data_IF_188327427112
#
_entry.id   IF_188327427112
#
_cell.length_a   1.000
_cell.length_b   1.000
_cell.length_c   1.000
_cell.angle_alpha   90.00
_cell.angle_beta   90.00
_cell.angle_gamma   90.00
#
_symmetry.space_group_name_H-M   'P 1'
#
loop_
_entity.id
_entity.type
_entity.pdbx_description
1 polymer ?
#
# COMPACT_ATOMS: atom_id res chain seq x y z
N UNK A 1 24.57 -20.54 11.40
CA UNK A 1 24.32 -19.96 10.04
C UNK A 1 25.45 -18.84 10.48
N UNK A 2 26.52 -18.83 9.56
CA UNK A 2 27.31 -17.63 9.76
C UNK A 2 26.48 -16.08 9.50
N UNK A 3 27.36 -15.42 10.56
CA UNK A 3 26.60 -14.02 10.86
C UNK A 3 27.46 -13.88 9.39
N UNK A 4 26.25 -12.78 8.65
CA UNK A 4 27.13 -11.89 7.48
C UNK A 4 26.88 -10.46 8.04
N UNK A 5 28.77 -10.31 7.64
CA UNK A 5 29.11 -8.81 8.10
C UNK A 5 28.33 -8.00 7.02
N UNK A 6 27.71 -6.58 7.57
CA UNK A 6 27.24 -5.66 6.98
C UNK A 6 28.35 -4.66 6.44
N UNK A 7 29.04 -4.74 5.21
CA UNK A 7 30.07 -3.76 5.29
C UNK A 7 29.76 -1.88 5.57
N UNK A 8 30.49 -1.22 5.72
CA UNK A 8 30.17 0.32 5.90
C UNK A 8 28.92 0.86 5.35
N UNK A 9 27.80 1.16 6.19
CA UNK A 9 26.50 1.13 5.75
C UNK A 9 26.68 2.13 4.64
N UNK A 10 27.31 3.31 4.10
CA UNK A 10 27.28 4.32 3.24
C UNK A 10 27.52 3.95 2.08
N UNK A 11 29.02 2.94 1.95
CA UNK A 11 29.98 2.73 1.10
C UNK A 11 28.82 1.55 0.22
N UNK A 12 28.23 0.73 0.65
CA UNK A 12 27.79 -0.86 0.39
C UNK A 12 26.23 -0.29 0.49
N UNK A 13 25.54 0.79 0.76
CA UNK A 13 23.92 1.32 0.45
C UNK A 13 23.98 1.90 -0.85
N UNK A 14 25.26 2.80 -1.30
CA UNK A 14 25.41 3.55 -2.79
C UNK A 14 25.47 2.16 -3.51
N UNK A 15 26.45 1.29 -3.27
CA UNK A 15 27.07 0.27 -4.10
C UNK A 15 25.60 -0.94 -4.51
N UNK A 16 24.29 -1.04 -3.66
CA UNK A 16 23.78 -1.83 -4.13
C UNK A 16 21.84 -1.04 -4.23
N UNK A 17 22.24 0.07 -3.80
CA UNK A 17 21.29 0.86 -3.91
C UNK A 17 21.32 2.15 -4.24
N UNK A 18 21.69 2.86 -5.92
CA UNK A 18 22.52 4.47 -6.16
C UNK A 18 21.06 5.30 -6.29
N UNK A 19 20.35 4.44 -5.99
CA UNK A 19 18.99 5.19 -6.05
C UNK A 19 18.30 6.04 -4.54
N UNK A 20 19.06 5.22 -3.95
CA UNK A 20 18.66 6.17 -2.50
C UNK A 20 19.22 7.08 -2.36
N UNK A 21 18.35 7.91 -1.79
CA UNK A 21 18.93 9.63 -1.09
C UNK A 21 19.38 9.25 -0.02
N UNK A 22 20.18 10.70 -0.12
CA UNK A 22 20.74 10.88 1.60
C UNK A 22 20.11 11.20 2.93
N UNK A 23 18.72 11.55 2.57
CA UNK A 23 17.80 11.54 3.91
C UNK A 23 17.24 9.77 4.18
N UNK A 24 17.53 9.23 2.90
CA UNK A 24 16.93 7.95 3.17
C UNK A 24 18.05 7.17 3.81
N UNK A 25 19.27 7.08 3.60
CA UNK A 25 20.26 7.02 4.01
C UNK A 25 20.43 6.92 5.25
N UNK A 26 20.52 8.37 5.62
CA UNK A 26 19.97 9.10 7.36
C UNK A 26 19.25 8.29 8.25
N UNK A 27 18.09 8.25 7.54
CA UNK A 27 17.13 7.71 7.93
C UNK A 27 17.18 6.18 8.35
N UNK A 28 17.92 5.16 7.91
CA UNK A 28 18.36 4.04 8.22
C UNK A 28 19.24 3.87 9.00
N UNK A 29 20.65 4.46 8.95
CA UNK A 29 21.44 5.13 10.25
C UNK A 29 20.54 4.78 11.49
N UNK A 30 19.56 5.97 11.63
CA UNK A 30 19.15 6.55 13.05
C UNK A 30 18.39 5.06 13.48
N UNK A 31 17.47 4.83 12.36
CA UNK A 31 17.19 2.54 12.83
C UNK A 31 18.10 2.10 13.12
N UNK A 32 19.35 1.76 12.21
CA UNK A 32 20.27 0.49 13.07
C UNK A 32 20.31 1.20 14.31
N UNK A 33 20.80 2.08 14.57
CA UNK A 33 21.46 2.76 16.22
C UNK A 33 19.91 2.60 16.95
N UNK A 34 18.77 2.72 17.08
CA UNK A 34 17.96 2.36 17.64
C UNK A 34 17.67 0.97 17.98
N UNK A 35 17.92 0.22 16.84
CA UNK A 35 17.52 -1.10 17.26
C UNK A 35 19.53 -1.52 17.60
N UNK A 36 20.03 -0.74 18.20
CA UNK A 36 21.32 -0.94 18.74
C UNK A 36 21.33 -0.93 19.83
N UNK A 37 20.54 0.31 20.34
CA UNK A 37 20.39 0.94 21.72
C UNK A 37 19.00 -0.43 22.43
N UNK A 38 18.22 -0.76 21.43
CA UNK A 38 17.47 -1.99 21.80
C UNK A 38 18.10 -3.37 21.80
N UNK A 39 18.90 -3.51 21.73
CA UNK A 39 20.27 -4.82 21.39
C UNK A 39 19.89 -5.88 20.56
N UNK A 40 19.61 -5.28 19.51
CA UNK A 40 18.95 -6.34 18.24
C UNK A 40 20.03 -5.95 17.11
N UNK A 41 21.35 -4.79 17.18
CA UNK A 41 21.95 -5.11 16.42
C UNK A 41 23.10 -4.50 17.09
N UNK A 42 24.53 -4.99 16.61
CA UNK A 42 25.77 -4.36 17.25
C UNK A 42 26.71 -3.73 16.22
N UNK A 43 27.64 -2.45 16.47
CA UNK A 43 28.38 -1.97 16.01
C UNK A 43 29.42 -2.24 15.95
N UNK A 44 30.00 -2.47 15.05
CA UNK A 44 31.76 -2.92 14.93
C UNK A 44 32.76 -1.75 15.34
N UNK A 45 33.93 -2.17 15.14
CA UNK A 45 34.62 -0.86 15.14
C UNK A 45 35.30 -0.23 13.72
N UNK A 46 34.93 -1.09 12.91
CA UNK A 46 35.22 -0.69 11.64
C UNK A 46 33.82 -0.24 10.81
N UNK A 47 32.76 0.58 11.69
CA UNK A 47 31.70 1.07 11.15
C UNK A 47 30.54 -0.11 10.86
N UNK A 48 30.50 -1.29 10.47
CA UNK A 48 30.27 -2.14 10.22
C UNK A 48 28.66 -2.70 11.25
N UNK A 49 27.65 -3.14 10.86
CA UNK A 49 26.61 -3.39 11.24
C UNK A 49 26.66 -5.34 11.22
N UNK A 50 25.64 -5.60 12.58
CA UNK A 50 25.82 -7.28 12.81
C UNK A 50 24.44 -7.19 13.13
N UNK A 51 23.05 -7.56 12.01
CA UNK A 51 22.14 -8.59 12.85
C UNK A 51 21.57 -9.34 12.92
N UNK A 52 21.51 -10.37 14.07
CA UNK A 52 21.09 -11.50 13.99
C UNK A 52 20.24 -11.89 13.60
N UNK A 53 20.61 -13.22 12.99
CA UNK A 53 18.86 -13.90 12.04
C UNK A 53 17.66 -13.91 12.95
N UNK A 54 17.32 -13.45 14.18
CA UNK A 54 16.01 -13.98 14.49
C UNK A 54 15.84 -12.04 14.83
N UNK A 55 16.64 -11.37 14.48
CA UNK A 55 16.15 -9.52 14.17
C UNK A 55 14.50 -9.74 14.02
N UNK A 56 14.41 -10.18 13.27
CA UNK A 56 12.79 -10.01 13.18
C UNK A 56 11.46 -10.64 13.84
N UNK A 57 11.78 -11.37 14.83
CA UNK A 57 10.99 -11.91 15.98
C UNK A 57 11.19 -11.08 16.87
N UNK A 58 13.00 -10.61 17.41
CA UNK A 58 13.29 -9.94 18.97
C UNK A 58 12.59 -8.22 18.43
N UNK A 59 12.93 -7.73 17.41
CA UNK A 59 11.70 -6.26 16.83
C UNK A 59 10.31 -6.91 17.11
N UNK A 60 9.70 -7.61 16.50
CA UNK A 60 8.71 -8.15 16.74
C UNK A 60 7.42 -8.09 18.56
N UNK A 61 8.94 -8.76 19.24
CA UNK A 61 8.67 -8.69 20.67
C UNK A 61 8.66 -7.50 21.28
N UNK A 62 9.49 -6.72 21.32
CA UNK A 62 10.07 -5.44 21.33
C UNK A 62 8.90 -4.55 20.94
N UNK A 63 8.65 -4.42 19.80
CA UNK A 63 7.38 -3.46 19.46
C UNK A 63 5.96 -4.02 20.39
N UNK A 64 5.74 -5.22 20.64
CA UNK A 64 4.63 -5.67 21.17
C UNK A 64 5.08 -5.43 22.57
N UNK A 65 6.37 -5.32 23.17
CA UNK A 65 6.41 -4.47 24.31
C UNK A 65 6.16 -3.35 25.11
N UNK A 66 6.22 -2.79 24.04
CA UNK A 66 6.46 -1.07 24.33
C UNK A 66 5.21 -0.81 23.76
N UNK A 67 4.35 -1.23 22.37
CA UNK A 67 2.89 -0.80 22.03
C UNK A 67 2.05 -1.36 22.79
N UNK A 68 1.99 -2.75 23.28
CA UNK A 68 1.10 -3.92 23.76
C UNK A 68 0.43 -4.28 22.23
N UNK A 69 -1.01 -4.12 22.69
CA UNK A 69 -1.52 -5.00 21.44
C UNK A 69 -2.30 -3.94 20.16
N UNK A 70 -1.16 -3.11 20.31
CA UNK A 70 -1.94 -1.51 19.12
C UNK A 70 -1.52 -2.16 18.02
N UNK A 71 -2.50 -2.15 17.28
CA UNK A 71 -2.78 -2.63 15.65
C UNK A 71 -2.88 -1.47 14.96
N UNK A 72 -1.91 -0.80 14.32
CA UNK A 72 -1.31 0.09 13.25
C UNK A 72 -2.73 -0.41 11.99
N UNK A 73 -3.89 0.77 11.50
CA UNK A 73 -4.69 0.42 10.88
C UNK A 73 -4.64 1.45 9.47
N UNK A 74 -4.06 1.34 8.74
CA UNK A 74 -3.77 2.60 7.55
C UNK A 74 -5.49 2.52 6.86
N UNK A 75 -5.81 3.31 7.46
CA UNK A 75 -7.61 3.95 6.69
C UNK A 75 -6.86 4.63 5.95
N UNK A 76 -6.36 5.43 5.02
CA UNK A 76 -5.95 6.29 3.84
C UNK A 76 -4.34 5.98 3.81
N UNK A 77 -3.95 6.22 2.19
CA UNK A 77 -3.00 6.41 1.85
C UNK A 77 -2.88 8.24 1.03
N UNK A 78 -3.71 8.81 1.32
CA UNK A 78 -3.88 10.09 0.98
C UNK A 78 -4.08 10.93 2.29
N UNK A 79 -3.82 12.20 2.47
CA UNK A 79 -3.76 13.21 3.47
C UNK A 79 -5.05 13.48 3.34
N UNK A 80 -5.81 13.62 4.52
CA UNK A 80 -7.06 14.65 4.71
C UNK A 80 -7.88 15.45 4.15
N UNK A 81 -6.61 16.12 4.31
CA UNK A 81 -6.65 17.33 3.26
C UNK A 81 -7.36 17.05 1.54
N UNK A 82 -6.64 15.87 1.01
CA UNK A 82 -6.88 15.51 -0.34
C UNK A 82 -7.87 14.61 -0.45
N UNK A 83 -8.29 14.22 0.58
CA UNK A 83 -9.42 13.25 0.30
C UNK A 83 -10.98 14.07 0.31
N UNK A 84 -10.91 15.60 0.29
CA UNK A 84 -11.79 15.98 0.56
C UNK A 84 -12.62 16.38 -0.48
N UNK A 85 -11.63 16.59 -1.97
CA UNK A 85 -12.06 16.80 -3.67
C UNK A 85 -11.91 15.79 -4.11
N UNK A 86 -11.20 14.63 -3.86
CA UNK A 86 -10.75 13.85 -4.20
C UNK A 86 -11.89 13.01 -5.24
N UNK A 87 -11.32 12.65 -6.61
CA UNK A 87 -12.46 12.15 -7.71
C UNK A 87 -12.11 10.36 -7.61
N UNK A 88 -12.94 9.88 -6.31
CA UNK A 88 -13.30 8.89 -6.30
C UNK A 88 -13.42 8.43 -4.76
N UNK A 89 -13.80 7.39 -4.71
CA UNK A 89 -14.47 6.90 -3.33
C UNK A 89 -13.06 7.14 -2.02
N UNK A 90 -13.01 7.74 -1.13
CA UNK A 90 -12.57 8.19 -0.16
C UNK A 90 -12.71 7.40 1.29
N UNK A 91 -12.22 7.46 2.47
CA UNK A 91 -11.92 6.85 3.53
C UNK A 91 -13.17 7.28 4.31
N UNK A 92 -13.32 8.76 3.85
CA UNK A 92 -14.44 9.73 4.46
C UNK A 92 -15.72 9.07 4.04
N UNK A 93 -16.40 8.88 2.79
CA UNK A 93 -17.23 8.26 2.43
C UNK A 93 -17.68 6.98 2.78
N UNK A 94 -16.90 6.26 3.52
CA UNK A 94 -17.17 4.67 4.52
C UNK A 94 -16.96 5.37 5.99
N UNK A 95 -16.85 6.02 6.39
CA UNK A 95 -17.13 5.98 7.72
C UNK A 95 -18.63 6.28 8.55
N UNK A 96 -19.38 6.75 7.52
CA UNK A 96 -20.69 6.34 8.17
C UNK A 96 -20.65 7.65 9.72
N UNK A 97 -21.41 7.49 10.58
CA UNK A 97 -21.51 8.30 11.86
C UNK A 97 -20.80 8.07 12.63
N UNK A 98 -19.29 6.82 12.43
CA UNK A 98 -18.32 6.53 13.45
C UNK A 98 -17.67 7.99 13.73
N UNK A 99 -17.72 8.32 15.05
CA UNK A 99 -16.73 9.16 15.90
C UNK A 99 -15.43 8.63 15.72
N UNK A 100 -14.48 9.65 15.11
CA UNK A 100 -12.69 9.45 15.34
C UNK A 100 -12.08 9.78 16.75
N UNK A 101 -13.06 9.51 18.07
CA UNK A 101 -12.64 9.68 19.00
C UNK A 101 -12.46 11.35 19.76
N UNK A 102 -11.47 11.85 20.21
CA UNK A 102 -11.91 13.52 20.91
C UNK A 102 -10.95 14.13 20.63
N UNK A 103 -10.66 15.59 20.42
CA UNK A 103 -9.23 15.94 20.38
C UNK A 103 -9.13 16.89 18.45
N UNK A 104 -8.00 17.06 18.49
CA UNK A 104 -7.71 17.71 17.09
C UNK A 104 -8.24 17.12 15.79
N UNK A 105 -7.56 16.22 16.05
CA UNK A 105 -7.35 14.94 14.69
C UNK A 105 -9.00 14.59 14.66
N UNK A 106 -9.87 14.54 15.86
CA UNK A 106 -11.02 14.00 15.65
C UNK A 106 -11.67 15.59 14.72
N UNK A 107 -12.10 16.55 15.57
CA UNK A 107 -12.31 17.81 14.84
C UNK A 107 -11.64 18.29 13.35
N UNK A 108 -10.11 17.79 13.43
CA UNK A 108 -10.29 17.84 11.49
C UNK A 108 -10.53 17.15 10.73
N UNK A 109 -11.07 15.62 10.97
CA UNK A 109 -11.66 14.65 10.37
C UNK A 109 -13.19 14.90 10.37
N UNK A 110 -14.03 15.04 11.44
CA UNK A 110 -15.24 16.08 11.24
C UNK A 110 -15.19 16.95 9.98
N UNK A 111 -14.23 18.32 10.48
CA UNK A 111 -14.43 18.90 9.14
C UNK A 111 -14.05 18.71 8.09
N UNK A 112 -13.14 17.89 7.41
CA UNK A 112 -13.49 17.06 6.36
C UNK A 112 -14.24 16.77 5.83
N UNK A 113 -14.92 15.56 6.67
CA UNK A 113 -16.13 15.03 6.45
C UNK A 113 -17.22 16.04 6.18
N UNK A 114 -17.54 16.97 6.17
CA UNK A 114 -18.24 18.02 5.74
C UNK A 114 -18.12 18.37 4.96
N UNK A 115 -16.90 18.93 4.38
CA UNK A 115 -16.61 19.53 3.44
C UNK A 115 -16.28 18.58 2.28
N UNK A 116 -16.31 17.53 2.42
CA UNK A 116 -16.10 16.24 1.58
C UNK A 116 -17.95 15.56 1.44
N UNK A 117 -18.59 16.18 1.89
CA UNK A 117 -20.16 16.01 1.84
C UNK A 117 -20.56 17.05 0.77
N UNK A 118 -20.26 18.38 0.87
CA UNK A 118 -20.56 19.70 0.28
C UNK A 118 -19.86 19.03 -1.58
N UNK A 119 -18.54 18.69 -0.98
CA UNK A 119 -17.94 18.20 -2.12
C UNK A 119 -19.04 17.28 -2.90
N UNK A 120 -19.69 16.14 -2.62
CA UNK A 120 -20.37 15.33 -3.14
C UNK A 120 -21.23 15.65 -3.46
N UNK A 121 -22.26 16.50 -2.89
CA UNK A 121 -23.22 17.44 -2.96
C UNK A 121 -23.28 18.24 -4.83
N UNK A 122 -22.30 19.10 -5.03
CA UNK A 122 -21.53 19.95 -5.63
C UNK A 122 -21.36 19.26 -7.05
N UNK A 123 -20.84 17.75 -6.94
CA UNK A 123 -20.31 16.88 -7.77
C UNK A 123 -21.41 16.16 -8.25
N UNK A 124 -22.71 16.43 -7.59
CA UNK A 124 -23.63 15.87 -7.82
C UNK A 124 -24.02 13.87 -7.50
N UNK A 125 -22.86 13.66 -6.86
CA UNK A 125 -22.39 11.96 -6.83
C UNK A 125 -23.76 11.89 -5.05
N UNK A 126 -23.62 12.80 -4.44
CA UNK A 126 -24.79 12.79 -2.97
C UNK A 126 -25.70 13.70 -2.87
N UNK A 127 -27.44 13.37 -2.82
CA UNK A 127 -28.18 14.29 -2.71
C UNK A 127 -28.43 14.83 -1.66
N UNK A 128 -28.52 16.25 -1.38
CA UNK A 128 -28.69 16.98 -0.02
C UNK A 128 -29.52 16.54 0.91
N UNK A 129 -30.71 15.57 0.86
CA UNK A 129 -31.00 14.74 1.57
C UNK A 129 -30.83 13.68 2.16
N UNK A 130 -29.65 13.03 1.30
CA UNK A 130 -29.66 11.75 2.00
C UNK A 130 -28.18 12.03 2.79
N UNK A 131 -28.49 11.18 3.80
CA UNK A 131 -27.33 11.11 4.81
C UNK A 131 -26.09 10.62 4.70
N UNK A 132 -25.84 9.38 4.03
CA UNK A 132 -24.99 8.87 3.81
C UNK A 132 -24.48 8.24 1.87
N UNK A 133 -23.32 8.01 1.68
CA UNK A 133 -23.41 7.76 -0.09
C UNK A 133 -23.60 5.92 0.23
N UNK A 134 -24.92 6.37 -1.12
CA UNK A 134 -25.38 4.76 -1.38
C UNK A 134 -24.58 4.00 -1.80
N UNK A 135 -24.79 2.90 -1.47
CA UNK A 135 -23.83 1.58 -1.85
C UNK A 135 -23.75 1.87 -3.29
N UNK A 136 -24.81 1.39 -3.97
CA UNK A 136 -24.55 2.00 -5.88
C UNK A 136 -23.51 3.49 -6.00
N UNK A 137 -23.67 4.29 -5.73
CA UNK A 137 -22.34 5.53 -5.79
C UNK A 137 -21.45 4.88 -5.06
N UNK A 138 -21.30 4.14 -4.14
CA UNK A 138 -19.90 3.97 -3.84
C UNK A 138 -19.28 3.03 -4.47
N UNK A 139 -19.72 2.13 -5.49
CA UNK A 139 -18.74 1.55 -6.68
C UNK A 139 -18.92 2.03 -7.33
N UNK A 140 -19.75 3.30 -7.93
CA UNK A 140 -19.42 4.02 -9.13
C UNK A 140 -18.00 4.77 -8.80
N UNK A 141 -18.33 5.35 -7.33
CA UNK A 141 -16.71 6.13 -7.23
C UNK A 141 -15.27 5.20 -7.24
N UNK A 142 -15.63 4.27 -6.71
CA UNK A 142 -14.61 2.77 -6.68
C UNK A 142 -13.80 2.60 -8.20
N UNK A 143 -14.90 2.19 -9.16
CA UNK A 143 -14.80 2.35 -10.81
C UNK A 143 -14.15 3.38 -11.30
N UNK A 144 -14.41 4.35 -10.42
CA UNK A 144 -13.90 5.85 -11.51
C UNK A 144 -12.35 6.11 -11.03
N UNK A 145 -12.24 5.88 -9.58
CA UNK A 145 -10.76 5.90 -9.07
C UNK A 145 -10.04 5.13 -9.88
N UNK A 146 -10.41 3.63 -9.80
CA UNK A 146 -9.49 2.69 -10.62
C UNK A 146 -9.25 3.00 -11.85
N UNK A 147 -10.26 3.34 -12.91
CA UNK A 147 -10.51 3.81 -13.81
C UNK A 147 -9.32 5.19 -14.12
N UNK A 148 -9.12 5.95 -13.12
CA UNK A 148 -8.00 7.54 -13.26
C UNK A 148 -6.63 6.84 -12.99
N UNK A 149 -6.94 5.78 -12.44
CA UNK A 149 -5.25 5.22 -11.87
C UNK A 149 -4.84 4.52 -12.94
N UNK A 150 -5.41 4.06 -13.48
CA UNK A 150 -5.33 2.82 -14.85
C UNK A 150 -5.17 3.70 -16.07
N UNK A 151 -6.10 4.90 -16.47
CA UNK A 151 -5.73 5.95 -17.52
C UNK A 151 -4.03 6.48 -17.19
N UNK A 152 -3.15 7.07 -15.71
CA UNK A 152 -2.54 7.37 -15.21
C UNK A 152 -1.40 6.37 -15.85
N UNK A 153 -1.28 4.90 -15.63
CA UNK A 153 -0.94 4.16 -15.78
C UNK A 153 -0.61 3.70 -17.06
N UNK A 154 -1.68 3.68 -17.97
CA UNK A 154 -1.72 3.40 -19.38
C UNK A 154 -0.53 4.67 -20.36
N UNK A 155 -0.43 5.96 -19.76
CA UNK A 155 -0.20 7.42 -20.23
C UNK A 155 1.46 6.64 -19.81
N UNK A 156 1.64 6.74 -18.51
CA UNK A 156 3.39 6.04 -18.28
C UNK A 156 3.67 4.96 -18.57
N UNK A 157 3.24 3.94 -19.19
CA UNK A 157 3.71 2.19 -19.28
C UNK A 157 3.04 2.28 -20.92
N UNK A 158 2.59 2.80 -21.61
CA UNK A 158 2.05 2.49 -22.90
C UNK A 158 1.65 1.33 -23.56
N UNK A 159 0.64 0.79 -22.31
CA UNK A 159 0.10 -0.37 -22.29
C UNK A 159 -1.18 -0.54 -22.36
N UNK A 160 -2.00 -1.20 -22.18
CA UNK A 160 -3.58 -1.38 -22.24
C UNK A 160 -4.24 -1.66 -21.04
N UNK A 161 -5.00 -0.62 -19.94
CA UNK A 161 -5.57 -1.41 -19.23
C UNK A 161 -6.77 -2.49 -19.54
N UNK A 162 -6.67 -3.92 -18.68
CA UNK A 162 -7.49 -4.90 -18.75
C UNK A 162 -8.63 -5.14 -17.72
N UNK A 163 -9.69 -4.51 -17.81
CA UNK A 163 -10.72 -4.94 -16.30
C UNK A 163 -10.91 -6.07 -16.26
N UNK A 164 -10.43 -7.05 -15.45
CA UNK A 164 -11.04 -8.72 -15.17
C UNK A 164 -12.48 -9.21 -14.83
N UNK A 165 -12.89 -9.22 -15.65
CA UNK A 165 -14.72 -9.47 -15.59
C UNK A 165 -14.71 -11.04 -14.58
N UNK A 166 -15.96 -10.88 -13.73
CA UNK A 166 -16.31 -12.06 -13.43
C UNK A 166 -15.92 -13.12 -14.18
N UNK A 167 -15.03 -14.61 -13.82
CA UNK A 167 -15.09 -15.76 -14.38
C UNK A 167 -13.52 -15.09 -15.45
N UNK A 168 -13.08 -13.94 -15.46
CA UNK A 168 -12.11 -13.99 -16.48
C UNK A 168 -10.86 -14.34 -15.95
N UNK A 169 -9.56 -14.15 -16.58
CA UNK A 169 -8.44 -14.94 -15.66
C UNK A 169 -7.48 -13.49 -16.71
N UNK A 170 -6.20 -12.84 -16.16
CA UNK A 170 -5.21 -12.25 -16.86
C UNK A 170 -4.17 -12.63 -15.81
N UNK A 171 -3.06 -13.01 -16.83
CA UNK A 171 -1.87 -13.36 -16.22
C UNK A 171 -0.66 -12.63 -16.86
N UNK A 172 -0.30 -12.33 -15.77
CA UNK A 172 0.72 -11.05 -15.84
C UNK A 172 1.65 -11.35 -14.38
N UNK A 173 3.39 -10.06 -14.58
CA UNK A 173 3.92 -10.01 -13.30
C UNK A 173 3.49 -8.99 -12.31
N UNK A 174 3.56 -9.07 -11.73
CA UNK A 174 3.52 -8.35 -10.50
C UNK A 174 5.15 -6.98 -10.29
N UNK A 175 4.63 -5.97 -10.59
CA UNK A 175 5.49 -5.23 -10.88
C UNK A 175 5.97 -4.38 -9.61
N UNK A 176 4.61 -3.56 -9.14
CA UNK A 176 4.66 -2.26 -8.39
C UNK A 176 3.38 -1.72 -7.51
N UNK A 177 3.29 -1.47 -6.52
CA UNK A 177 2.27 -1.28 -6.02
C UNK A 177 1.64 0.37 -6.70
N UNK A 178 0.44 0.37 -6.30
CA UNK A 178 0.12 1.92 -6.33
C UNK A 178 -1.36 1.84 -5.17
N UNK A 179 -0.74 3.37 -4.96
CA UNK A 179 -2.08 3.63 -3.92
C UNK A 179 -3.10 4.72 -4.32
N UNK A 180 -4.05 4.74 -3.80
CA UNK A 180 -5.10 5.06 -4.60
C UNK A 180 -6.38 5.35 -3.08
N UNK A 181 -7.23 6.42 -2.94
CA UNK A 181 -8.09 6.39 -1.30
C UNK A 181 -8.45 5.46 -1.20
N UNK A 182 -9.28 4.60 -1.78
CA UNK A 182 -9.72 3.58 -1.17
C UNK A 182 -8.82 2.07 -1.18
N UNK A 183 -7.39 2.36 -1.05
CA UNK A 183 -6.58 1.38 -0.85
C UNK A 183 -5.35 1.16 -1.49
N UNK A 184 -4.41 0.23 -1.26
CA UNK A 184 -3.47 0.05 -2.26
C UNK A 184 -3.96 -1.37 -3.34
N UNK A 185 -3.30 -0.82 -4.62
CA UNK A 185 -3.76 -2.14 -5.07
C UNK A 185 -2.31 -2.48 -6.30
N UNK A 186 -2.09 -3.44 -6.47
CA UNK A 186 -0.96 -4.24 -7.28
C UNK A 186 -1.06 -3.55 -9.00
N UNK A 187 -0.21 -3.59 -9.37
CA UNK A 187 -0.22 -3.71 -11.07
C UNK A 187 0.54 -5.15 -11.63
N UNK A 188 -0.34 -5.67 -12.07
CA UNK A 188 -0.15 -7.26 -12.53
C UNK A 188 -0.27 -6.59 -14.36
N UNK A 189 0.80 -6.96 -15.15
CA UNK A 189 0.85 -6.86 -16.08
C UNK A 189 1.97 -7.45 -16.84
N UNK A 190 1.52 -7.46 -18.40
CA UNK A 190 2.68 -8.14 -19.56
C UNK A 190 3.16 -7.26 -20.54
N UNK A 191 3.70 -7.23 -21.10
CA UNK A 191 4.09 -6.87 -22.33
C UNK A 191 3.23 -5.79 -23.47
N UNK A 192 1.86 -5.82 -23.04
CA UNK A 192 1.15 -5.60 -23.75
C UNK A 192 -0.30 -4.23 -22.96
N UNK A 193 0.01 -5.17 -21.41
CA UNK A 193 -1.67 -4.92 -20.94
C UNK A 193 -0.82 -5.26 -19.39
N UNK A 194 -1.91 -4.82 -18.62
CA UNK A 194 -1.78 -4.43 -17.13
C UNK A 194 -3.13 -4.66 -16.58
N UNK A 195 -3.57 -5.32 -15.56
CA UNK A 195 -4.47 -4.78 -14.50
C UNK A 195 -4.41 -4.06 -12.94
N UNK A 196 -5.25 -4.07 -12.71
CA UNK A 196 -4.99 -3.43 -10.87
C UNK A 196 -6.03 -4.42 -10.09
N UNK A 197 -5.20 -5.12 -9.16
CA UNK A 197 -5.50 -6.08 -8.24
C UNK A 197 -5.68 -5.52 -6.62
N UNK A 198 -6.65 -5.71 -5.96
CA UNK A 198 -6.45 -5.43 -4.53
C UNK A 198 -5.18 -5.99 -3.62
N UNK A 199 -4.45 -5.08 -3.15
CA UNK A 199 -3.16 -5.17 -2.75
C UNK A 199 -3.45 -6.11 -1.22
N UNK A 200 -2.55 -7.47 -0.73
CA UNK A 200 -2.02 -7.74 0.36
C UNK A 200 -0.68 -7.61 0.66
N UNK A 201 -0.36 -7.99 1.70
CA UNK A 201 0.62 -7.81 2.35
C UNK A 201 1.69 -9.16 2.02
N UNK A 202 0.57 -10.21 1.40
CA UNK A 202 1.40 -11.37 0.94
C UNK A 202 1.58 -11.09 -0.06
N UNK A 203 1.41 -10.22 -0.93
CA UNK A 203 1.17 -10.29 -2.45
C UNK A 203 2.82 -9.54 -2.80
N UNK A 204 3.38 -8.90 -1.70
CA UNK A 204 4.31 -8.35 -1.90
C UNK A 204 5.76 -9.22 -1.76
N UNK A 205 5.80 -10.70 -1.49
CA UNK A 205 7.06 -11.44 -1.71
C UNK A 205 6.97 -12.21 -3.08
N UNK A 206 5.53 -12.17 -3.93
CA UNK A 206 5.69 -12.62 -5.19
C UNK A 206 6.05 -11.27 -6.27
N UNK A 207 7.16 -10.03 -5.59
CA UNK A 207 7.21 -9.21 -6.58
C UNK A 207 8.40 -9.20 -7.87
N UNK A 208 7.79 -9.41 -8.82
CA UNK A 208 8.96 -9.46 -10.20
C UNK A 208 8.34 -10.74 -10.55
N UNK A 209 7.52 -11.47 -9.84
CA UNK A 209 6.91 -13.50 -10.25
C UNK A 209 5.33 -13.11 -11.03
N UNK A 210 5.67 -14.23 -11.52
CA UNK A 210 4.29 -14.23 -12.36
C UNK A 210 2.88 -14.56 -11.67
N UNK A 211 1.96 -13.81 -11.82
CA UNK A 211 0.52 -14.29 -11.00
C UNK A 211 -0.76 -14.03 -12.11
N UNK A 212 -1.63 -15.11 -11.44
CA UNK A 212 -2.77 -14.75 -12.01
C UNK A 212 -4.11 -13.87 -11.21
N UNK A 213 -4.77 -13.24 -11.97
CA UNK A 213 -5.99 -12.51 -11.75
C UNK A 213 -6.78 -13.22 -11.87
N UNK A 214 -8.13 -13.34 -11.45
CA UNK A 214 -9.27 -14.04 -11.42
C UNK A 214 -10.67 -12.80 -11.10
N UNK A 215 -11.59 -12.11 -11.94
CA UNK A 215 -12.10 -11.87 -11.89
C UNK A 215 -13.13 -13.02 -10.56
N UNK A 216 -13.88 -12.20 -9.75
CA UNK A 216 -14.34 -12.88 -8.67
C UNK A 216 -15.96 -11.94 -9.02
N UNK A 217 -17.33 -12.79 -7.99
CA UNK A 217 -18.47 -11.89 -7.97
C UNK A 217 -18.39 -10.84 -6.77
N UNK A 218 -17.05 -10.76 -6.32
CA UNK A 218 -17.12 -9.56 -5.40
C UNK A 218 -15.97 -8.70 -5.45
N UNK A 219 -15.03 -9.00 -6.45
CA UNK A 219 -13.80 -8.17 -7.37
C UNK A 219 -13.38 -8.61 -7.83
N UNK A 220 -11.66 -8.59 -7.51
CA UNK A 220 -10.43 -9.31 -8.59
C UNK A 220 -9.72 -9.86 -7.42
N UNK A 221 -9.68 -11.42 -7.45
CA UNK A 221 -8.52 -12.07 -6.38
C UNK A 221 -7.38 -12.55 -7.65
N UNK A 222 -6.11 -12.93 -6.63
CA UNK A 222 -5.20 -13.13 -7.57
C UNK A 222 -4.89 -14.55 -6.70
N UNK A 223 -3.77 -15.26 -7.26
CA UNK A 223 -2.65 -16.38 -6.42
C UNK A 223 -1.72 -16.13 -7.74
N UNK A 224 -0.26 -17.23 -7.38
CA UNK A 224 0.79 -17.29 -7.67
C UNK A 224 0.28 -17.87 -8.89
N UNK A 225 1.01 -18.00 -9.89
CA UNK A 225 1.07 -18.92 -11.02
C UNK A 225 1.91 -20.55 -11.03
N UNK A 226 0.83 -21.15 -11.12
CA UNK A 226 1.69 -22.78 -10.49
C UNK A 226 2.71 -22.52 -11.66
N UNK A 227 4.30 -22.67 -11.57
CA UNK A 227 5.15 -23.44 -12.69
C UNK A 227 4.60 -24.82 -13.03
N UNK A 228 4.40 -24.62 -14.22
CA UNK A 228 4.19 -26.22 -14.88
C UNK A 228 5.36 -27.16 -14.45
N UNK A 229 4.97 -28.11 -14.02
CA UNK A 229 5.50 -29.47 -13.84
C UNK A 229 5.65 -29.28 -15.43
N UNK A 230 7.16 -29.28 -15.69
CA UNK A 230 7.45 -30.14 -17.31
C UNK A 230 7.83 -31.58 -16.37
N UNK A 231 6.84 -32.41 -17.17
CA UNK A 231 6.49 -33.92 -16.80
C UNK A 231 8.46 -33.91 -17.96
N UNK A 232 8.63 -35.08 -17.21
CA UNK A 232 9.71 -36.16 -17.11
C UNK A 232 9.01 -37.00 -17.71
#
# INVERSE_FOLDING_TARGET
MPVMPIHPFDAHHEAHDPTSTAAFREAHKRRLEALRRAGFATRSTDGSWEIGPDHLEQAKRYEMSKTGNARLDVKSWLPIDELVEHDGLTWLDRRGDQRVGVGAFANHVARASDQRRDYLIKTRDLKPDEKSLPIGKQHLLEARERSNAAKTETIASKRAYVFVEQGEIFKGVYEKPVNLAQGRFAIVGNAKEFTLVPWRPSIERHRGNPLVAKGTGIGIGWSPEKAKELGR
#
